data_IF_570325668209
#
_entry.id   IF_570325668209
#
_cell.length_a   1.000
_cell.length_b   1.000
_cell.length_c   1.000
_cell.angle_alpha   90.00
_cell.angle_beta   90.00
_cell.angle_gamma   90.00
#
_symmetry.space_group_name_H-M   'P 1'
#
loop_
_entity.id
_entity.type
_entity.pdbx_description
1 polymer ?
#
# COMPACT_ATOMS: atom_id res chain seq x y z
N UNK A 1 0.99 1.39 -5.20
CA UNK A 1 0.67 2.42 -5.47
C UNK A 1 0.13 2.92 -6.48
N UNK A 2 1.54 3.01 -7.65
CA UNK A 2 1.23 3.25 -9.02
C UNK A 2 0.44 2.63 -10.02
N UNK A 3 0.74 1.27 -9.68
CA UNK A 3 -0.13 0.69 -11.06
C UNK A 3 -1.53 0.70 -10.88
N UNK A 4 -2.45 0.26 -9.23
CA UNK A 4 -3.57 0.70 -8.81
C UNK A 4 -4.66 1.58 -8.78
N UNK A 5 -3.62 2.93 -8.71
CA UNK A 5 -3.69 4.19 -8.88
C UNK A 5 -4.82 4.14 -10.25
N UNK A 6 -3.49 3.86 -11.20
CA UNK A 6 -3.51 3.88 -12.50
C UNK A 6 -4.87 3.25 -13.16
N UNK A 7 -5.27 2.42 -12.76
CA UNK A 7 -6.48 1.67 -12.85
C UNK A 7 -7.91 1.72 -12.08
N UNK A 8 -7.78 2.08 -11.02
CA UNK A 8 -8.79 2.23 -10.18
C UNK A 8 -8.81 3.92 -9.55
N UNK A 9 -8.47 4.63 -9.54
CA UNK A 9 -7.84 5.81 -9.18
C UNK A 9 -7.77 5.61 -7.83
N UNK A 10 -7.61 4.81 -6.87
CA UNK A 10 -6.82 4.61 -5.79
C UNK A 10 -5.74 3.60 -5.69
N UNK A 11 -4.79 3.63 -4.76
CA UNK A 11 -3.32 2.82 -4.12
C UNK A 11 -3.75 1.96 -3.44
N UNK A 12 -5.01 1.82 -2.54
CA UNK A 12 -5.34 1.22 -1.32
C UNK A 12 -5.99 -0.50 -1.75
N UNK A 13 -6.42 -1.02 -0.84
CA UNK A 13 -6.89 -2.24 -0.57
C UNK A 13 -8.38 -1.64 -0.95
N UNK A 14 -8.64 -2.29 -1.51
CA UNK A 14 -10.35 -2.03 -2.09
C UNK A 14 -11.69 -2.06 -1.11
N UNK A 15 -11.68 -3.01 -0.20
CA UNK A 15 -12.43 -3.88 0.72
C UNK A 15 -12.03 -4.17 2.01
N UNK A 16 -12.77 -5.07 2.97
CA UNK A 16 -12.63 -4.77 4.47
C UNK A 16 -11.90 -6.40 4.69
N UNK A 17 -11.14 -6.76 5.57
CA UNK A 17 -10.38 -8.23 5.91
C UNK A 17 -11.54 -8.59 6.25
N UNK A 18 -12.72 -8.20 7.01
CA UNK A 18 -14.02 -9.03 7.31
C UNK A 18 -14.85 -9.64 5.66
N UNK A 19 -14.42 -8.88 4.73
CA UNK A 19 -15.17 -9.53 3.44
C UNK A 19 -14.42 -10.51 2.90
N UNK A 20 -13.07 -10.96 3.36
CA UNK A 20 -12.33 -12.29 2.77
C UNK A 20 -13.17 -13.82 3.07
N UNK A 21 -14.24 -13.77 4.15
CA UNK A 21 -14.66 -14.89 4.59
C UNK A 21 -15.55 -14.70 3.42
N UNK A 22 -16.37 -13.91 2.51
CA UNK A 22 -17.56 -13.57 1.30
C UNK A 22 -17.16 -13.95 0.57
N UNK A 23 -15.80 -14.24 -0.37
CA UNK A 23 -15.43 -14.74 -1.05
C UNK A 23 -15.59 -16.28 -1.62
N UNK A 24 -16.15 -16.66 -2.95
CA UNK A 24 -16.52 -17.76 -2.74
C UNK A 24 -15.00 -18.38 -3.91
N UNK A 25 -14.06 -17.37 -4.43
CA UNK A 25 -13.14 -17.72 -4.92
C UNK A 25 -11.86 -16.45 -4.15
N UNK A 26 -10.57 -17.05 -3.66
CA UNK A 26 -9.45 -16.70 -2.96
C UNK A 26 -8.24 -16.75 -4.10
N UNK A 27 -7.86 -15.52 -5.21
CA UNK A 27 -6.97 -15.30 -5.71
C UNK A 27 -5.66 -14.47 -5.33
N UNK A 28 -4.52 -15.38 -4.18
CA UNK A 28 -3.23 -14.62 -3.40
C UNK A 28 -2.30 -15.18 -4.48
N UNK A 29 -1.42 -14.11 -4.61
CA UNK A 29 -0.56 -14.33 -5.65
C UNK A 29 0.49 -13.07 -5.20
N UNK A 30 2.00 -14.01 -5.28
CA UNK A 30 2.83 -13.23 -4.68
C UNK A 30 3.14 -12.64 -2.86
N UNK A 31 2.44 -13.52 -2.08
CA UNK A 31 2.10 -13.54 -1.03
C UNK A 31 2.76 -14.59 -0.33
N UNK A 32 3.12 -14.62 0.94
CA UNK A 32 3.03 -15.57 1.92
C UNK A 32 2.43 -15.55 3.03
N UNK A 33 1.03 -15.17 2.99
CA UNK A 33 -0.06 -14.92 3.33
C UNK A 33 0.04 -14.90 5.25
N UNK A 34 0.24 -16.34 5.18
CA UNK A 34 0.39 -16.80 6.76
C UNK A 34 1.52 -16.41 7.28
N UNK A 35 2.79 -16.36 6.90
CA UNK A 35 4.00 -15.51 7.74
C UNK A 35 3.46 -14.26 7.41
N UNK A 36 3.15 -13.58 6.84
CA UNK A 36 3.03 -12.24 6.88
C UNK A 36 2.11 -11.26 7.31
N UNK A 37 0.66 -12.26 7.25
CA UNK A 37 -0.50 -11.85 7.73
C UNK A 37 -0.97 -12.44 8.40
N UNK A 38 -0.67 -13.37 9.54
CA UNK A 38 -1.29 -14.71 10.17
C UNK A 38 -2.88 -14.12 10.58
N UNK A 39 -3.24 -13.28 10.73
CA UNK A 39 -5.13 -12.64 10.64
C UNK A 39 -5.69 -13.08 9.55
N UNK A 40 -5.26 -12.61 8.30
CA UNK A 40 -5.84 -12.41 7.16
C UNK A 40 -5.95 -13.90 6.86
N UNK A 41 -4.50 -14.81 6.96
CA UNK A 41 -4.47 -16.11 6.34
C UNK A 41 -5.67 -16.73 7.27
N UNK A 42 -5.83 -16.33 8.44
CA UNK A 42 -6.71 -17.38 9.16
C UNK A 42 -8.08 -16.90 8.46
N UNK A 43 -8.46 -15.68 8.34
CA UNK A 43 -9.70 -14.99 7.30
C UNK A 43 -10.24 -16.28 5.85
N UNK A 44 -8.57 -16.07 5.34
CA UNK A 44 -8.91 -16.72 4.23
C UNK A 44 -8.85 -18.58 4.21
N UNK A 45 -8.63 -19.25 5.32
CA UNK A 45 -8.50 -20.84 5.42
C UNK A 45 -9.99 -20.33 6.21
N UNK A 46 -10.54 -19.87 6.96
CA UNK A 46 -11.95 -19.72 7.52
C UNK A 46 -13.04 -19.67 5.95
N UNK A 47 -12.51 -18.78 4.31
CA UNK A 47 -13.47 -18.92 3.62
C UNK A 47 -13.33 -20.46 3.34
N UNK A 48 -12.51 -21.17 3.07
CA UNK A 48 -11.69 -22.19 2.54
C UNK A 48 -12.63 -23.11 3.01
N UNK A 49 -12.57 -23.49 4.50
CA UNK A 49 -13.09 -24.70 5.43
C UNK A 49 -14.37 -24.34 5.34
N UNK A 50 -14.69 -23.43 5.99
CA UNK A 50 -16.42 -23.06 6.70
C UNK A 50 -16.97 -22.72 5.09
N UNK A 51 -16.93 -21.95 4.48
CA UNK A 51 -17.71 -21.62 3.26
C UNK A 51 -17.40 -22.54 1.87
N UNK A 52 -16.29 -23.30 1.56
CA UNK A 52 -16.37 -24.20 0.37
C UNK A 52 -15.68 -22.67 -0.69
N UNK A 53 -15.05 -21.83 0.05
CA UNK A 53 -14.10 -21.41 -1.39
C UNK A 53 -13.01 -22.01 -1.86
N UNK A 54 -12.46 -21.15 -2.86
CA UNK A 54 -11.89 -21.77 -3.93
C UNK A 54 -10.45 -21.26 -3.57
N UNK A 55 -9.40 -21.58 -3.59
CA UNK A 55 -8.01 -20.73 -3.39
C UNK A 55 -7.30 -20.99 -4.44
N UNK A 56 -7.03 -20.11 -5.47
CA UNK A 56 -5.95 -20.33 -6.02
C UNK A 56 -5.15 -19.52 -5.88
N UNK A 57 -3.95 -20.41 -5.53
CA UNK A 57 -2.51 -20.05 -5.26
C UNK A 57 -1.05 -19.77 -6.27
N UNK A 58 -0.56 -18.86 -6.55
CA UNK A 58 0.32 -18.22 -7.45
C UNK A 58 1.12 -17.94 -6.59
N UNK A 59 2.33 -18.77 -6.57
CA UNK A 59 3.68 -18.44 -6.08
C UNK A 59 4.19 -19.81 -6.34
N UNK A 60 5.93 -19.38 -7.12
CA UNK A 60 7.02 -20.35 -7.32
C UNK A 60 7.05 -21.36 -5.96
N UNK A 61 6.64 -21.06 -4.78
CA UNK A 61 7.04 -21.76 -3.50
C UNK A 61 5.92 -22.63 -3.24
N UNK A 62 5.87 -23.52 -2.33
CA UNK A 62 4.95 -24.03 -1.34
C UNK A 62 5.17 -23.79 -0.01
N UNK A 63 4.04 -22.84 0.03
CA UNK A 63 4.14 -22.09 1.20
C UNK A 63 2.95 -22.84 1.68
N UNK A 64 2.95 -22.79 3.18
CA UNK A 64 1.22 -23.34 4.26
C UNK A 64 0.09 -23.31 3.58
N UNK A 65 0.03 -21.89 2.67
CA UNK A 65 -1.05 -21.50 2.08
C UNK A 65 -1.57 -22.35 1.17
N UNK A 66 -0.61 -23.14 0.16
CA UNK A 66 -0.67 -23.68 -0.73
C UNK A 66 -1.35 -25.71 -0.42
N UNK A 67 -1.26 -25.48 1.35
CA UNK A 67 -2.38 -26.99 1.74
C UNK A 67 -3.82 -26.67 1.70
N UNK A 68 -3.88 -25.58 1.32
CA UNK A 68 -5.67 -25.03 1.04
C UNK A 68 -5.93 -24.78 -0.15
N UNK A 69 -4.86 -24.87 -0.87
CA UNK A 69 -5.19 -24.50 -2.43
C UNK A 69 -5.95 -25.43 -3.23
N UNK A 70 -7.05 -24.80 -3.63
CA UNK A 70 -7.53 -25.96 -4.81
C UNK A 70 -6.81 -25.63 -6.37
N UNK A 71 -6.28 -24.81 -6.19
CA UNK A 71 -5.21 -24.62 -7.33
C UNK A 71 -4.08 -23.99 -6.78
N UNK A 72 -2.51 -24.78 -7.49
CA UNK A 72 -1.37 -24.38 -6.95
C UNK A 72 -0.94 -24.04 -8.53
N UNK A 73 -0.43 -22.70 -9.02
CA UNK A 73 0.39 -22.61 -10.08
C UNK A 73 1.88 -22.14 -9.73
N UNK A 74 2.71 -22.13 -10.07
CA UNK A 74 4.05 -22.17 -9.61
C UNK A 74 5.17 -21.37 -10.99
N UNK A 75 4.80 -20.51 -11.27
CA UNK A 75 5.44 -19.67 -12.61
C UNK A 75 6.80 -19.72 -11.91
N UNK A 76 7.45 -19.37 -13.13
CA UNK A 76 9.02 -18.55 -13.10
C UNK A 76 8.95 -17.48 -12.11
N UNK A 77 10.05 -16.84 -11.45
CA UNK A 77 9.44 -15.89 -11.38
C UNK A 77 9.82 -14.67 -11.90
N UNK A 78 9.12 -13.59 -11.57
CA UNK A 78 9.24 -12.68 -12.97
C UNK A 78 8.24 -12.88 -14.01
N UNK A 79 7.50 -14.11 -14.23
CA UNK A 79 6.39 -13.87 -15.10
C UNK A 79 4.89 -13.80 -15.16
N UNK A 80 4.75 -12.87 -14.37
CA UNK A 80 3.67 -12.52 -13.63
C UNK A 80 2.73 -11.73 -14.38
N UNK A 81 3.36 -10.82 -15.59
CA UNK A 81 2.45 -9.99 -17.01
C UNK A 81 1.48 -11.41 -17.54
N UNK A 82 2.50 -11.88 -17.78
CA UNK A 82 2.95 -13.55 -19.12
C UNK A 82 1.45 -14.74 -18.55
N UNK A 83 1.29 -15.00 -17.16
CA UNK A 83 0.83 -15.30 -16.81
C UNK A 83 -1.02 -14.85 -16.51
N UNK A 84 -0.62 -13.71 -16.03
CA UNK A 84 -2.45 -12.42 -16.29
C UNK A 84 -2.84 -12.01 -17.59
N UNK A 85 -1.93 -11.86 -18.40
CA UNK A 85 -2.37 -11.76 -19.63
C UNK A 85 -2.81 -13.38 -20.49
N UNK A 86 -2.44 -14.48 -19.97
CA UNK A 86 -2.73 -16.01 -20.09
C UNK A 86 -4.25 -16.14 -20.01
N UNK A 87 -4.54 -15.53 -18.62
CA UNK A 87 -5.55 -15.71 -17.81
C UNK A 87 -6.55 -14.58 -18.68
N UNK A 88 -5.98 -13.25 -19.17
CA UNK A 88 -6.93 -12.27 -19.61
C UNK A 88 -7.33 -12.84 -21.16
N UNK A 89 -6.62 -13.18 -21.62
CA UNK A 89 -7.10 -14.18 -23.08
C UNK A 89 -8.04 -15.30 -23.13
N UNK A 90 -7.80 -16.20 -22.05
CA UNK A 90 -8.55 -17.18 -21.90
C UNK A 90 -10.30 -16.69 -21.58
N UNK A 91 -10.39 -15.57 -20.46
CA UNK A 91 -11.70 -15.12 -20.03
C UNK A 91 -11.94 -14.42 -21.77
N UNK A 92 -11.34 -13.63 -21.81
CA UNK A 92 -12.05 -12.98 -23.63
C UNK A 92 -12.06 -14.13 -24.59
N UNK A 93 -11.25 -15.11 -24.70
CA UNK A 93 -11.62 -15.91 -25.83
C UNK A 93 -12.64 -17.08 -25.74
N UNK A 94 -13.35 -17.22 -24.24
CA UNK A 94 -14.37 -18.22 -24.08
C UNK A 94 -15.35 -17.55 -23.19
N UNK A 95 -15.49 -15.95 -24.02
CA UNK A 95 -16.56 -15.53 -23.49
C UNK A 95 -16.95 -15.46 -21.97
N UNK A 96 -16.26 -15.08 -21.26
CA UNK A 96 -16.80 -14.88 -19.39
C UNK A 96 -16.01 -13.64 -18.87
N UNK A 97 -16.54 -12.70 -19.53
CA UNK A 97 -16.94 -11.19 -19.83
C UNK A 97 -17.41 -10.52 -18.96
N UNK A 98 -17.47 -10.23 -18.63
CA UNK A 98 -19.00 -9.12 -17.70
C UNK A 98 -18.89 -8.14 -18.65
N UNK A 99 -19.74 -8.54 -19.39
CA UNK A 99 -19.85 -7.46 -20.54
C UNK A 99 -20.81 -5.82 -20.21
N UNK A 100 -22.11 -6.26 -19.14
CA UNK A 100 -22.70 -5.17 -18.67
C UNK A 100 -21.33 -4.61 -17.65
N UNK A 101 -20.84 -4.73 -16.62
CA UNK A 101 -19.75 -4.52 -15.98
C UNK A 101 -18.36 -3.64 -16.81
N UNK A 102 -18.08 -4.20 -17.86
CA UNK A 102 -17.10 -3.61 -18.86
C UNK A 102 -17.78 -2.30 -19.62
N UNK A 103 -18.76 -2.53 -20.36
CA UNK A 103 -19.60 -1.09 -20.79
C UNK A 103 -19.92 -0.02 -19.62
N UNK A 104 -20.30 -0.51 -18.64
CA UNK A 104 -20.74 1.09 -17.86
C UNK A 104 -19.96 1.28 -16.78
N UNK A 105 -18.89 0.48 -16.11
CA UNK A 105 -18.30 0.93 -15.32
C UNK A 105 -16.56 1.14 -15.62
N UNK A 106 -15.85 0.58 -17.13
CA UNK A 106 -14.71 0.80 -17.75
C UNK A 106 -14.75 1.26 -18.97
N UNK A 107 -13.03 1.61 -19.10
CA UNK A 107 -12.65 1.85 -20.32
C UNK A 107 -11.14 1.47 -20.91
N UNK A 108 -11.64 1.82 -21.84
CA UNK A 108 -9.84 1.03 -22.55
C UNK A 108 -10.45 -0.70 -23.36
N UNK A 109 -11.22 -1.11 -22.82
CA UNK A 109 -11.33 -2.55 -22.98
C UNK A 109 -10.74 -3.43 -24.53
N UNK A 110 -11.17 -2.42 -25.53
CA UNK A 110 -10.53 -3.08 -27.36
C UNK A 110 -9.09 -2.90 -26.87
N UNK A 111 -8.59 -1.94 -26.06
CA UNK A 111 -6.81 -2.22 -26.24
C UNK A 111 -6.53 -2.84 -25.16
N UNK A 112 -7.16 -3.52 -24.15
CA UNK A 112 -6.67 -4.53 -23.27
C UNK A 112 -6.94 -6.28 -24.14
N UNK A 113 -7.99 -5.89 -25.03
CA UNK A 113 -8.57 -7.15 -25.86
C UNK A 113 -7.32 -7.15 -26.77
N UNK A 114 -6.68 -6.25 -27.38
CA UNK A 114 -5.86 -6.26 -28.53
C UNK A 114 -4.29 -6.37 -28.08
N UNK A 115 -4.03 -6.24 -26.83
CA UNK A 115 -3.11 -6.52 -26.32
C UNK A 115 -2.84 -8.12 -25.35
N UNK A 116 -3.92 -8.40 -24.94
CA UNK A 116 -3.82 -10.05 -24.73
C UNK A 116 -4.30 -11.25 -25.58
N UNK A 117 -4.45 -10.55 -26.99
CA UNK A 117 -4.68 -11.56 -28.28
C UNK A 117 -3.71 -11.98 -28.53
N UNK A 118 -2.67 -11.45 -28.56
CA UNK A 118 -1.35 -12.20 -28.71
C UNK A 118 -0.65 -13.28 -27.37
N UNK A 119 -1.22 -13.01 -25.91
CA UNK A 119 -0.87 -13.97 -25.17
C UNK A 119 -1.65 -15.35 -24.92
N UNK A 120 -2.13 -16.23 -26.01
CA UNK A 120 -3.01 -17.26 -25.70
C UNK A 120 -2.25 -18.46 -24.46
N UNK A 121 -3.31 -19.06 -23.56
CA UNK A 121 -2.50 -19.72 -22.77
C UNK A 121 -1.37 -20.66 -23.07
N UNK A 122 -1.11 -20.86 -24.18
CA UNK A 122 0.09 -21.67 -25.02
C UNK A 122 1.27 -20.86 -24.87
N UNK A 123 1.14 -19.76 -25.03
CA UNK A 123 2.64 -18.80 -25.06
C UNK A 123 2.51 -18.32 -23.81
N UNK A 124 1.67 -17.98 -23.16
CA UNK A 124 1.96 -17.93 -21.72
C UNK A 124 2.70 -18.84 -20.96
N UNK A 125 1.96 -20.63 -21.36
CA UNK A 125 2.69 -21.59 -20.88
C UNK A 125 4.19 -21.93 -20.78
N UNK A 126 4.60 -21.24 -21.89
CA UNK A 126 6.34 -21.24 -22.41
C UNK A 126 6.85 -20.50 -21.72
N UNK A 127 6.26 -19.23 -21.53
CA UNK A 127 7.16 -18.22 -20.78
C UNK A 127 7.31 -18.80 -19.19
N UNK A 128 6.14 -19.40 -18.76
CA UNK A 128 5.87 -19.16 -17.27
C UNK A 128 6.00 -20.37 -16.76
N UNK A 129 5.53 -21.52 -17.12
CA UNK A 129 6.27 -22.64 -17.18
C UNK A 129 4.66 -23.41 -16.55
N UNK A 130 4.24 -22.65 -16.79
CA UNK A 130 2.52 -23.16 -16.32
C UNK A 130 1.75 -24.24 -17.53
N UNK A 131 1.77 -24.91 -17.34
CA UNK A 131 0.77 -25.80 -18.59
C UNK A 131 -0.64 -24.86 -18.91
N UNK A 132 -1.18 -25.39 -19.81
CA UNK A 132 -2.08 -23.95 -20.71
C UNK A 132 -3.49 -24.65 -20.16
N UNK A 133 -3.76 -25.78 -19.84
CA UNK A 133 -5.24 -26.11 -19.26
C UNK A 133 -5.41 -25.69 -17.65
N UNK A 134 -3.97 -25.23 -16.75
CA UNK A 134 -4.32 -24.46 -15.43
C UNK A 134 -4.23 -23.03 -15.30
N UNK A 135 -3.79 -22.82 -16.74
CA UNK A 135 -3.92 -21.38 -16.78
C UNK A 135 -5.19 -20.98 -16.93
N UNK A 136 -6.27 -22.03 -18.00
CA UNK A 136 -7.53 -21.60 -18.60
C UNK A 136 -8.21 -21.91 -17.13
N UNK A 137 -7.99 -23.53 -16.70
CA UNK A 137 -8.61 -23.66 -14.95
C UNK A 137 -8.89 -22.48 -14.33
N UNK A 138 -7.69 -21.74 -14.05
CA UNK A 138 -7.25 -20.46 -13.26
C UNK A 138 -8.39 -19.48 -13.16
N UNK A 139 -7.94 -19.11 -15.11
CA UNK A 139 -9.31 -17.67 -15.72
C UNK A 139 -10.84 -18.32 -15.45
N UNK A 140 -10.75 -19.54 -15.85
CA UNK A 140 -12.42 -19.96 -15.75
C UNK A 140 -12.89 -19.77 -13.89
N UNK A 141 -12.04 -20.35 -12.89
CA UNK A 141 -12.50 -20.51 -11.89
C UNK A 141 -12.79 -19.03 -11.16
N UNK A 142 -11.65 -18.35 -11.19
CA UNK A 142 -11.88 -16.66 -11.47
C UNK A 142 -12.88 -16.10 -12.06
N UNK A 143 -13.40 -16.08 -13.10
CA UNK A 143 -14.23 -14.96 -13.94
C UNK A 143 -15.69 -15.98 -13.87
N UNK A 144 -15.72 -16.84 -13.27
CA UNK A 144 -17.43 -17.65 -13.32
C UNK A 144 -17.71 -17.51 -11.61
N UNK A 145 -17.10 -17.15 -10.97
CA UNK A 145 -17.56 -17.19 -9.43
C UNK A 145 -18.60 -15.85 -9.33
N UNK A 146 -19.44 -15.96 -8.11
CA UNK A 146 -20.17 -14.69 -7.80
C UNK A 146 -19.02 -13.77 -6.93
N UNK A 147 -18.44 -13.87 -6.73
CA UNK A 147 -17.39 -13.71 -5.75
C UNK A 147 -16.04 -13.22 -5.84
N UNK A 148 -15.21 -12.89 -6.40
CA UNK A 148 -13.85 -13.16 -6.58
C UNK A 148 -13.06 -12.07 -6.03
N UNK A 149 -11.96 -12.79 -5.20
CA UNK A 149 -11.27 -11.38 -4.69
C UNK A 149 -9.64 -11.89 -4.88
N UNK A 150 -8.45 -10.50 -5.23
CA UNK A 150 -7.29 -10.81 -5.45
C UNK A 150 -6.52 -10.55 -4.72
N UNK A 151 -5.67 -11.53 -3.84
CA UNK A 151 -4.35 -10.71 -2.90
C UNK A 151 -3.62 -10.87 -3.10
N UNK A 152 -2.51 -9.81 -2.98
CA UNK A 152 -1.01 -9.80 -3.09
C UNK A 152 -0.20 -8.96 -2.48
N UNK A 153 1.01 -9.05 -2.41
CA UNK A 153 2.40 -8.45 -1.67
C UNK A 153 3.68 -8.57 -2.16
N UNK A 154 4.20 -8.09 -1.89
CA UNK A 154 5.41 -7.93 -2.47
C UNK A 154 6.34 -8.81 -3.36
N UNK A 155 5.61 -9.78 -3.50
CA UNK A 155 6.11 -10.87 -5.13
C UNK A 155 5.46 -10.42 -6.16
N UNK A 156 4.52 -9.31 -6.22
CA UNK A 156 4.02 -8.97 -7.46
C UNK A 156 5.04 -7.78 -7.58
N UNK A 157 5.18 -6.80 -6.32
CA UNK A 157 5.50 -5.21 -6.62
C UNK A 157 6.97 -5.42 -6.56
N UNK A 158 7.89 -6.22 -5.99
CA UNK A 158 9.40 -5.85 -6.06
C UNK A 158 9.74 -6.48 -7.25
N UNK A 159 9.48 -5.84 -8.54
CA UNK A 159 9.98 -6.42 -9.34
C UNK A 159 10.20 -5.38 -10.97
N UNK A 160 10.99 -5.41 -11.67
CA UNK A 160 11.03 -4.41 -12.55
C UNK A 160 10.01 -3.90 -13.00
N UNK A 161 8.88 -5.16 -13.16
CA UNK A 161 7.61 -4.96 -14.71
C UNK A 161 6.80 -4.93 -13.04
N UNK A 162 6.75 -4.23 -11.56
CA UNK A 162 5.81 -4.17 -10.79
C UNK A 162 4.58 -3.42 -10.74
N UNK A 163 4.73 -2.72 -11.48
CA UNK A 163 3.37 -1.72 -11.82
C UNK A 163 2.84 -2.35 -12.96
N UNK A 164 3.65 -2.96 -13.63
CA UNK A 164 2.41 -3.66 -15.02
C UNK A 164 1.72 -4.90 -14.15
N UNK A 165 2.47 -5.60 -13.08
CA UNK A 165 1.76 -6.85 -12.64
C UNK A 165 0.29 -6.49 -11.98
N UNK A 166 0.28 -4.85 -11.50
CA UNK A 166 -0.78 -4.44 -10.91
C UNK A 166 -1.86 -4.70 -11.72
N UNK A 167 -1.29 -3.20 -12.56
CA UNK A 167 -2.32 -3.52 -13.89
C UNK A 167 -2.99 -4.79 -14.67
N UNK A 168 -2.57 -5.83 -14.49
CA UNK A 168 -2.66 -6.52 -15.25
C UNK A 168 -3.67 -7.67 -14.24
N UNK A 169 -3.52 -7.56 -13.17
CA UNK A 169 -4.50 -7.97 -12.00
C UNK A 169 -5.76 -7.64 -11.77
N UNK A 170 -5.49 -6.06 -11.95
CA UNK A 170 -6.57 -5.19 -12.06
C UNK A 170 -7.14 -5.30 -13.53
N UNK A 171 -7.20 -5.29 -14.63
CA UNK A 171 -7.60 -6.03 -15.56
C UNK A 171 -8.33 -7.14 -15.75
N UNK A 172 -8.01 -8.23 -14.71
CA UNK A 172 -8.73 -9.52 -14.34
C UNK A 172 -10.14 -9.20 -13.71
N UNK A 173 -10.12 -8.27 -12.59
CA UNK A 173 -11.51 -8.02 -11.98
C UNK A 173 -11.94 -7.16 -12.19
N UNK A 174 -11.51 -6.21 -13.58
CA UNK A 174 -12.48 -5.13 -14.44
C UNK A 174 -12.96 -6.09 -15.50
N UNK A 175 -12.16 -6.83 -15.68
CA UNK A 175 -12.47 -8.16 -16.91
C UNK A 175 -13.86 -8.49 -16.70
N UNK A 176 -14.36 -8.93 -15.56
CA UNK A 176 -14.91 -9.92 -14.48
C UNK A 176 -15.83 -9.60 -13.66
N UNK A 177 -15.89 -7.73 -13.44
CA UNK A 177 -16.45 -7.46 -12.69
C UNK A 177 -16.91 -7.28 -11.13
N UNK A 178 -15.05 -8.04 -11.13
CA UNK A 178 -14.61 -8.41 -9.43
C UNK A 178 -14.32 -7.03 -8.59
N UNK A 179 -15.39 -6.26 -8.87
CA UNK A 179 -14.92 -5.22 -7.53
C UNK A 179 -15.83 -4.40 -7.45
N UNK A 180 -16.04 -3.38 -6.12
CA UNK A 180 -17.38 -2.75 -5.73
C UNK A 180 -17.98 -3.22 -4.81
N UNK A 181 -17.97 -4.40 -3.91
CA UNK A 181 -19.01 -5.17 -3.94
C UNK A 181 -18.29 -6.01 -2.37
N UNK A 182 -18.90 -6.67 -1.59
CA UNK A 182 -18.15 -7.72 -0.66
C UNK A 182 -18.24 -8.85 -0.98
N UNK A 183 -17.00 -9.65 -0.68
CA UNK A 183 -16.16 -10.85 -1.20
C UNK A 183 -15.27 -10.62 -2.50
N UNK A 184 -15.43 -9.33 -3.14
CA UNK A 184 -14.82 -9.15 -3.73
C UNK A 184 -13.70 -8.25 -4.20
N UNK A 185 -12.36 -7.44 -5.07
CA UNK A 185 -11.90 -6.79 -5.01
C UNK A 185 -10.07 -6.89 -5.39
N UNK A 186 -9.78 -5.95 -5.42
CA UNK A 186 -8.15 -5.66 -5.10
C UNK A 186 -7.59 -5.47 -3.53
N UNK A 187 -6.70 -6.70 -3.61
CA UNK A 187 -6.21 -6.06 -2.15
C UNK A 187 -5.13 -6.33 -1.73
N UNK A 188 -4.03 -5.58 -2.17
CA UNK A 188 -2.67 -5.17 -2.11
C UNK A 188 -2.51 -5.00 -0.32
N UNK A 189 -1.73 -6.17 0.50
CA UNK A 189 -1.58 -6.73 1.45
C UNK A 189 -0.29 -5.80 1.85
N UNK A 190 -0.45 -4.72 2.82
CA UNK A 190 0.60 -3.77 3.08
C UNK A 190 0.84 -4.59 4.40
N UNK A 191 2.84 -4.20 4.08
CA UNK A 191 2.96 -4.81 5.01
C UNK A 191 3.21 -4.42 6.77
N UNK A 192 4.03 -3.13 7.11
CA UNK A 192 4.39 -2.25 7.80
C UNK A 192 2.89 -1.96 8.44
N UNK A 193 2.59 -1.67 9.63
CA UNK A 193 1.43 -1.51 10.62
C UNK A 193 0.89 -0.30 10.05
N UNK A 194 1.56 1.17 9.53
CA UNK A 194 1.07 2.23 9.10
C UNK A 194 1.73 2.60 8.23
N UNK A 195 2.01 1.74 7.35
CA UNK A 195 2.50 2.04 5.46
C UNK A 195 1.32 2.79 4.84
N UNK A 196 -0.05 2.34 5.10
CA UNK A 196 -0.92 2.69 4.53
C UNK A 196 -1.29 4.11 5.22
N UNK A 197 -1.32 4.66 6.13
CA UNK A 197 -1.32 5.86 7.30
C UNK A 197 0.08 6.76 6.57
N UNK A 198 1.19 6.22 6.65
CA UNK A 198 2.34 7.39 6.09
C UNK A 198 1.85 8.02 4.60
N UNK A 199 1.47 6.58 4.02
CA UNK A 199 0.82 6.91 2.54
C UNK A 199 -0.37 8.02 2.59
N UNK A 200 -1.31 7.92 3.22
CA UNK A 200 -2.31 8.90 3.26
C UNK A 200 -2.00 9.87 3.59
N UNK A 201 -1.09 10.52 4.82
CA UNK A 201 -0.61 11.83 5.36
C UNK A 201 0.53 12.32 4.77
N UNK A 202 0.78 12.02 2.85
CA UNK A 202 1.74 12.43 2.64
C UNK A 202 3.00 12.47 2.88
N UNK A 203 3.48 10.85 3.01
CA UNK A 203 5.05 10.45 3.64
C UNK A 203 5.35 9.89 2.23
N UNK A 204 5.06 10.60 1.30
CA UNK A 204 5.45 10.39 -0.32
C UNK A 204 6.28 11.49 -1.11
N UNK A 205 6.79 11.53 -1.77
CA UNK A 205 7.88 13.29 -2.29
C UNK A 205 6.42 13.70 -3.21
N UNK A 206 5.20 13.63 -3.82
CA UNK A 206 4.87 13.64 -4.91
C UNK A 206 2.78 14.08 -4.50
N UNK A 207 2.48 14.05 -3.25
CA UNK A 207 1.33 14.07 -2.42
C UNK A 207 1.24 14.92 -1.38
N UNK A 208 0.36 15.85 -1.33
CA UNK A 208 0.09 15.86 0.23
C UNK A 208 -0.78 14.82 1.16
N UNK A 209 -1.01 15.25 1.88
CA UNK A 209 -2.04 14.44 2.61
C UNK A 209 -3.31 13.99 2.19
N UNK A 210 -3.62 12.96 1.95
CA UNK A 210 -5.05 12.48 0.74
C UNK A 210 -4.85 12.56 -0.39
N UNK A 211 -3.41 11.96 -0.88
CA UNK A 211 -3.12 11.58 -1.82
C UNK A 211 -3.21 12.66 -3.24
N UNK A 212 -3.32 14.24 -2.69
CA UNK A 212 -3.33 15.67 -3.30
C UNK A 212 -2.26 15.82 -3.78
N UNK A 213 -1.75 15.72 -5.16
CA UNK A 213 -0.94 15.85 -5.98
C UNK A 213 0.01 17.55 -5.33
N UNK A 214 1.23 17.22 -5.56
CA UNK A 214 2.43 18.79 -5.29
C UNK A 214 1.75 19.46 -5.89
N UNK A 215 1.81 18.92 -7.29
CA UNK A 215 1.49 19.80 -8.82
C UNK A 215 0.65 20.65 -8.60
N UNK A 216 -0.64 19.62 -8.00
CA UNK A 216 -2.24 20.58 -8.04
C UNK A 216 -2.11 22.07 -7.26
N UNK A 217 -1.90 23.26 -8.41
CA UNK A 217 -2.28 24.16 -7.77
C UNK A 217 -3.61 24.71 -6.45
N UNK A 218 -4.65 23.80 -6.81
CA UNK A 218 -5.71 23.83 -5.74
C UNK A 218 -5.53 23.30 -4.67
N UNK A 219 -4.82 22.18 -4.81
CA UNK A 219 -4.10 21.12 -3.09
C UNK A 219 -2.98 22.55 -2.43
N UNK A 220 -1.98 22.97 -3.52
CA UNK A 220 -0.94 23.80 -2.87
C UNK A 220 -1.72 25.16 -2.29
N UNK A 221 -2.81 25.84 -2.56
CA UNK A 221 -3.51 26.96 -1.93
C UNK A 221 -3.91 26.62 -0.67
N UNK A 222 -4.74 25.58 -0.92
CA UNK A 222 -4.83 24.97 0.98
C UNK A 222 -4.65 24.59 1.71
N UNK A 223 -3.58 24.32 1.35
CA UNK A 223 -2.09 23.45 2.09
C UNK A 223 -1.21 24.70 2.67
N UNK A 224 -0.96 25.67 1.96
CA UNK A 224 -0.80 26.93 2.34
C UNK A 224 -1.08 28.16 3.08
N UNK A 225 -2.30 27.99 2.91
CA UNK A 225 -3.33 28.68 3.78
C UNK A 225 -3.84 27.83 5.17
N UNK A 226 -4.13 26.36 4.91
CA UNK A 226 -3.86 25.85 6.40
C UNK A 226 -2.85 25.80 7.38
N UNK A 227 -1.39 25.73 6.62
CA UNK A 227 -0.65 25.87 7.59
C UNK A 227 0.15 27.12 7.90
N UNK A 228 -0.73 28.68 7.11
CA UNK A 228 -0.16 29.65 7.32
C UNK A 228 0.83 30.26 6.65
N UNK A 229 1.59 29.44 5.79
CA UNK A 229 2.93 30.09 4.45
C UNK A 229 2.59 30.36 3.29
N UNK A 230 3.64 31.29 3.14
CA UNK A 230 3.40 31.46 1.88
C UNK A 230 3.56 30.40 0.89
N UNK A 231 2.22 30.96 -0.36
CA UNK A 231 2.06 29.83 -1.24
C UNK A 231 3.09 29.38 -1.94
N UNK A 232 4.22 30.65 -2.23
CA UNK A 232 5.33 29.82 -3.35
C UNK A 232 6.50 29.29 -2.42
N UNK A 233 6.34 29.10 -1.41
CA UNK A 233 6.96 28.53 -0.30
C UNK A 233 7.09 26.68 -0.36
N UNK A 234 5.53 26.39 -1.11
CA UNK A 234 5.30 25.17 -0.64
C UNK A 234 5.67 25.02 -3.18
N UNK A 235 6.99 24.31 -3.28
CA UNK A 235 6.85 23.48 -4.27
C UNK A 235 6.11 22.78 -5.14
N UNK A 236 5.57 22.89 -6.55
CA UNK A 236 5.25 22.11 -7.11
C UNK A 236 5.35 20.56 -8.06
N UNK A 237 6.73 20.48 -7.54
CA UNK A 237 7.88 19.71 -8.16
C UNK A 237 8.02 18.33 -7.12
N UNK A 238 7.79 17.80 -7.72
CA UNK A 238 7.90 16.55 -6.70
C UNK A 238 9.43 15.97 -6.27
N UNK A 239 9.54 15.24 -4.77
CA UNK A 239 10.86 15.57 -4.50
C UNK A 239 11.43 13.98 -4.68
N UNK A 240 13.03 14.09 -4.51
CA UNK A 240 13.28 12.60 -4.61
C UNK A 240 13.03 11.59 -3.87
N UNK A 241 12.40 10.35 -5.05
CA UNK A 241 12.25 9.09 -3.67
C UNK A 241 13.91 8.24 -3.15
N UNK A 242 13.29 7.40 -2.03
CA UNK A 242 14.54 6.75 -1.27
C UNK A 242 15.49 6.40 -2.24
N UNK A 243 15.42 6.09 -3.11
CA UNK A 243 16.59 5.33 -4.74
C UNK A 243 17.28 6.23 -5.07
N UNK A 244 16.67 7.81 -5.02
CA UNK A 244 17.24 8.47 -5.64
C UNK A 244 18.09 9.44 -4.89
N UNK A 245 17.53 9.29 -3.35
CA UNK A 245 18.07 10.00 -2.31
C UNK A 245 19.84 9.78 -2.37
N UNK A 246 20.12 8.47 -2.23
CA UNK A 246 21.65 8.00 -1.92
C UNK A 246 22.56 8.49 -3.33
N UNK A 247 21.54 8.37 -4.43
CA UNK A 247 22.56 9.10 -5.39
C UNK A 247 22.53 10.53 -5.36
N UNK A 248 21.28 11.13 -5.01
CA UNK A 248 21.79 12.54 -4.68
C UNK A 248 22.77 13.02 -3.34
N UNK A 249 23.23 12.31 -2.22
CA UNK A 249 24.37 12.11 -1.65
C UNK A 249 25.23 12.52 -2.33
N UNK A 250 25.65 11.08 -3.23
CA UNK A 250 27.03 10.99 -3.79
C UNK A 250 27.39 11.89 -5.33
N UNK A 251 26.12 12.76 -5.44
CA UNK A 251 26.42 13.96 -6.79
C UNK A 251 26.20 15.06 -6.05
N UNK A 252 26.07 15.21 -4.64
CA UNK A 252 26.32 16.35 -4.04
C UNK A 252 24.97 17.38 -4.21
N UNK A 253 23.59 16.85 -4.15
CA UNK A 253 22.10 17.24 -4.66
C UNK A 253 21.63 17.51 -2.98
N UNK A 254 22.54 16.18 -2.36
CA UNK A 254 21.57 16.16 -0.87
C UNK A 254 23.02 16.36 0.15
N UNK A 255 23.01 17.09 1.16
CA UNK A 255 24.17 17.26 2.37
C UNK A 255 23.89 16.94 3.29
N UNK A 256 22.35 16.98 3.56
CA UNK A 256 21.31 16.86 4.94
C UNK A 256 20.78 15.49 4.82
N UNK A 257 20.66 14.75 5.69
CA UNK A 257 19.64 13.73 5.44
C UNK A 257 19.05 13.55 6.76
N UNK A 258 17.56 13.10 6.92
CA UNK A 258 16.71 13.39 8.40
C UNK A 258 16.44 11.98 8.51
N UNK A 259 16.67 10.89 9.10
CA UNK A 259 15.99 9.50 9.30
C UNK A 259 15.12 9.59 10.35
N UNK A 260 14.01 9.15 9.54
CA UNK A 260 12.87 8.91 10.86
C UNK A 260 12.45 7.65 11.27
N UNK A 261 12.58 6.52 11.95
CA UNK A 261 12.36 5.11 11.96
C UNK A 261 12.28 4.19 10.83
N UNK A 262 13.32 3.98 10.34
CA UNK A 262 13.74 3.78 8.93
C UNK A 262 15.24 3.14 9.23
N UNK A 263 15.79 2.55 8.92
CA UNK A 263 17.07 1.56 8.75
C UNK A 263 17.63 0.89 7.58
N UNK A 264 17.94 1.80 6.53
CA UNK A 264 18.58 1.60 5.43
C UNK A 264 20.07 0.90 5.14
N UNK A 265 20.76 0.80 6.30
CA UNK A 265 21.92 0.14 6.26
C UNK A 265 21.53 -1.41 6.59
N UNK A 266 20.17 -1.87 6.70
CA UNK A 266 19.90 -3.25 6.58
C UNK A 266 18.27 -3.22 5.48
N UNK A 267 17.78 -2.24 5.67
CA UNK A 267 16.64 -2.84 4.69
C UNK A 267 16.77 -2.64 2.67
N UNK A 268 17.57 -1.58 2.75
CA UNK A 268 18.13 -1.01 1.30
C UNK A 268 18.37 -1.89 0.40
N UNK A 269 18.47 -2.29 -0.92
CA UNK A 269 18.78 -3.11 -1.51
C UNK A 269 20.34 -2.46 -1.63
N UNK A 270 21.58 -3.12 -2.27
CA UNK A 270 22.87 -2.86 -2.35
C UNK A 270 23.46 -2.04 -1.00
N UNK A 271 23.63 -2.48 -0.02
CA UNK A 271 23.94 -2.19 0.76
C UNK A 271 25.58 -1.09 1.05
N UNK A 272 26.30 -2.17 -0.11
CA UNK A 272 27.17 -1.20 -0.57
C UNK A 272 27.55 0.06 -1.04
N UNK A 273 26.57 0.36 -1.79
CA UNK A 273 26.49 1.33 -2.42
C UNK A 273 25.50 2.20 -1.27
N UNK A 274 24.66 1.87 -0.58
CA UNK A 274 24.22 2.71 0.86
C UNK A 274 25.15 3.54 1.48
N UNK A 275 26.13 2.30 2.04
CA UNK A 275 27.23 2.87 2.69
C UNK A 275 27.82 3.55 2.26
N UNK A 276 28.19 3.61 1.13
CA UNK A 276 29.42 4.74 0.45
C UNK A 276 28.57 5.99 0.25
N UNK A 277 27.48 5.97 0.31
CA UNK A 277 26.72 7.49 0.35
C UNK A 277 26.79 8.13 1.10
N UNK A 278 26.27 7.19 2.67
CA UNK A 278 25.93 7.48 3.95
C UNK A 278 27.19 8.10 4.30
N UNK A 279 28.45 7.73 3.80
CA UNK A 279 29.78 7.76 4.42
C UNK A 279 30.10 8.99 3.85
N UNK A 280 29.37 9.63 2.89
CA UNK A 280 30.15 11.42 2.28
C UNK A 280 28.79 12.51 2.63
N UNK A 281 27.97 11.71 3.25
CA UNK A 281 26.53 12.58 3.59
C UNK A 281 27.35 13.89 4.79
N UNK A 282 27.34 15.26 4.39
CA UNK A 282 27.73 16.30 5.10
C UNK A 282 27.20 16.41 6.52
N UNK A 283 25.81 15.75 6.76
CA UNK A 283 24.45 15.84 7.83
C UNK A 283 23.95 14.56 7.98
N UNK A 284 23.67 13.72 8.94
CA UNK A 284 22.71 12.92 9.11
C UNK A 284 22.34 12.53 10.60
N UNK A 285 20.75 13.11 10.72
CA UNK A 285 20.31 12.76 11.86
C UNK A 285 19.03 11.68 11.94
N UNK A 286 19.17 10.85 12.95
CA UNK A 286 18.63 9.56 13.12
C UNK A 286 17.95 9.68 14.04
N UNK A 287 16.51 9.87 13.93
CA UNK A 287 14.77 9.44 14.98
C UNK A 287 14.97 8.20 15.12
N UNK A 288 15.03 7.63 15.89
CA UNK A 288 14.54 6.29 16.06
C UNK A 288 14.67 5.40 17.61
N UNK A 289 14.01 4.58 18.07
CA UNK A 289 13.76 3.78 19.49
C UNK A 289 14.87 3.02 20.01
N UNK A 290 15.46 2.32 18.83
CA UNK A 290 16.97 1.67 19.01
C UNK A 290 18.00 2.05 18.36
N UNK A 291 19.33 1.77 18.79
CA UNK A 291 20.84 2.24 18.47
C UNK A 291 20.64 0.57 16.76
N UNK A 292 20.74 1.26 16.19
CA UNK A 292 20.57 0.52 14.42
C UNK A 292 22.01 0.54 13.79
N UNK A 293 22.08 -0.48 12.48
CA UNK A 293 22.98 0.05 11.62
C UNK A 293 23.38 0.81 11.40
N UNK A 294 21.92 1.93 10.82
CA UNK A 294 22.25 3.30 10.41
C UNK A 294 22.57 4.47 10.95
N UNK A 295 22.57 4.00 12.69
CA UNK A 295 23.00 4.61 14.14
C UNK A 295 24.56 5.13 14.00
N UNK A 296 25.26 3.93 13.59
CA UNK A 296 26.54 3.44 13.68
C UNK A 296 27.11 4.74 12.52
N UNK A 297 26.42 5.14 11.89
CA UNK A 297 26.75 6.42 10.69
C UNK A 297 26.30 7.86 10.82
N UNK A 298 25.40 8.03 11.97
CA UNK A 298 24.61 9.04 12.39
C UNK A 298 25.37 10.06 12.86
N UNK A 299 25.36 11.44 12.68
CA UNK A 299 25.99 12.54 13.18
C UNK A 299 25.24 12.84 14.52
N UNK A 300 24.07 12.98 14.50
CA UNK A 300 23.12 13.08 15.43
C UNK A 300 21.90 11.74 15.60
N UNK A 301 21.87 11.38 17.19
CA UNK A 301 20.82 10.49 16.93
C UNK A 301 19.61 11.10 18.09
N UNK A 302 18.27 11.14 17.78
CA UNK A 302 17.17 12.00 18.59
C UNK A 302 16.73 10.56 19.03
N UNK A 303 16.37 10.23 20.54
CA UNK A 303 15.52 9.18 20.70
C UNK A 303 13.84 9.26 21.07
N UNK A 304 13.50 8.42 20.15
CA UNK A 304 11.91 8.30 19.88
C UNK A 304 11.10 7.08 21.06
N UNK A 305 9.63 7.44 21.26
CA UNK A 305 9.11 6.43 22.26
C UNK A 305 8.50 5.56 21.27
N UNK A 306 8.45 4.17 21.91
CA UNK A 306 7.50 3.32 20.95
C UNK A 306 6.37 3.37 21.32
N UNK A 307 5.90 2.49 20.29
CA UNK A 307 4.04 2.64 20.19
C UNK A 307 3.21 2.34 21.54
N UNK A 308 3.99 1.99 22.42
CA UNK A 308 3.52 1.15 23.84
C UNK A 308 3.63 2.58 24.47
N UNK A 309 4.29 3.63 24.55
CA UNK A 309 4.73 5.11 25.23
C UNK A 309 3.96 6.39 24.64
N UNK A 310 3.43 5.86 23.58
CA UNK A 310 2.73 7.10 22.62
C UNK A 310 1.28 6.96 22.43
N UNK A 311 0.81 8.16 22.53
CA UNK A 311 -0.87 8.17 21.48
C UNK A 311 -0.58 8.48 20.29
N UNK A 312 -1.65 8.25 19.48
CA UNK A 312 -2.01 8.27 18.19
C UNK A 312 -2.99 7.44 17.53
N UNK A 313 -2.34 7.54 15.86
CA UNK A 313 -3.33 6.83 15.30
C UNK A 313 -2.69 5.58 14.36
N UNK A 314 -2.97 4.71 13.93
CA UNK A 314 -2.85 4.00 12.29
C UNK A 314 -3.38 3.52 11.68
N UNK A 315 -3.04 3.41 10.58
CA UNK A 315 -4.24 2.84 9.37
C UNK A 315 -3.47 1.83 8.67
N UNK A 316 -4.23 0.85 8.78
CA UNK A 316 -3.80 -0.51 8.44
C UNK A 316 -4.41 -1.30 6.80
N UNK A 317 -3.85 -2.51 6.11
CA UNK A 317 -4.09 -2.93 5.33
C UNK A 317 -5.29 -2.19 4.29
N UNK A 318 -6.48 -2.46 5.65
CA UNK A 318 -8.05 -2.23 5.04
C UNK A 318 -8.62 -1.12 4.74
N UNK A 319 -7.63 -0.07 4.89
CA UNK A 319 -7.78 1.50 5.55
C UNK A 319 -8.02 1.88 6.90
N UNK A 320 -8.23 0.83 7.89
CA UNK A 320 -9.08 1.24 9.10
C UNK A 320 -7.83 2.24 9.72
N UNK A 321 -8.33 3.02 10.66
CA UNK A 321 -7.49 4.36 11.50
C UNK A 321 -8.35 3.67 12.64
N UNK A 322 -6.49 3.47 13.03
CA UNK A 322 -7.10 3.06 14.85
C UNK A 322 -6.63 3.44 15.52
N UNK A 323 -7.31 3.94 17.21
CA UNK A 323 -6.34 4.70 18.28
C UNK A 323 -5.03 3.64 19.00
N UNK A 324 -3.88 4.04 19.19
CA UNK A 324 -2.32 3.54 19.67
C UNK A 324 -2.90 4.65 21.35
N UNK A 325 -2.41 4.03 22.51
CA UNK A 325 -3.09 4.88 23.59
C UNK A 325 -1.20 4.09 24.30
N UNK A 326 -1.16 5.14 25.09
CA UNK A 326 -0.09 4.86 25.95
C UNK A 326 -0.09 3.64 27.17
N UNK A 327 0.91 3.13 27.33
CA UNK A 327 0.21 2.06 28.22
C UNK A 327 2.05 1.90 29.16
N UNK A 328 2.97 2.87 28.71
CA UNK A 328 3.62 3.25 29.54
C UNK A 328 4.19 4.18 30.07
N UNK A 329 5.17 4.85 30.61
CA UNK A 329 5.79 5.91 30.83
C UNK A 329 7.33 5.94 29.43
N UNK A 330 7.77 7.04 28.16
CA UNK A 330 8.83 6.86 27.52
C UNK A 330 10.29 6.47 28.41
N UNK A 331 10.72 5.96 27.51
CA UNK A 331 12.40 5.36 28.33
C UNK A 331 13.34 7.20 28.59
N UNK A 332 13.95 6.90 29.11
CA UNK A 332 15.06 8.26 30.03
C UNK A 332 14.45 9.67 29.09
N UNK A 333 15.43 10.00 28.61
CA UNK A 333 15.04 11.28 27.01
C UNK A 333 14.18 11.15 26.00
N UNK A 334 13.91 9.82 26.12
CA UNK A 334 12.79 9.74 24.52
C UNK A 334 11.34 10.22 24.70
N UNK A 335 11.49 10.79 23.66
CA UNK A 335 10.14 11.42 23.08
C UNK A 335 9.22 10.87 22.51
N UNK A 336 7.50 11.12 22.01
CA UNK A 336 7.11 10.92 21.14
C UNK A 336 7.72 11.77 19.56
N UNK A 337 7.63 11.24 18.57
CA UNK A 337 8.19 11.73 17.22
C UNK A 337 7.58 13.27 16.98
N UNK A 338 6.33 13.31 17.19
CA UNK A 338 5.68 14.47 17.00
C UNK A 338 6.34 15.95 17.50
N UNK A 339 7.05 15.88 19.35
CA UNK A 339 7.52 16.61 19.62
C UNK A 339 8.81 17.08 19.67
N UNK A 340 9.49 15.90 19.02
CA UNK A 340 10.72 16.36 18.51
C UNK A 340 11.06 17.17 17.43
N UNK A 341 9.99 16.16 16.27
CA UNK A 341 10.19 17.43 14.74
C UNK A 341 9.35 18.46 15.63
N UNK A 342 8.27 18.83 16.22
CA UNK A 342 8.04 20.52 16.70
C UNK A 342 9.09 21.27 17.07
N UNK A 343 9.58 20.67 17.83
CA UNK A 343 11.09 21.36 18.77
C UNK A 343 11.57 22.03 17.61
N UNK A 344 12.21 20.62 16.64
CA UNK A 344 13.11 20.92 15.44
C UNK A 344 12.65 22.02 14.71
N UNK A 345 10.90 22.05 14.27
CA UNK A 345 10.70 23.46 13.37
C UNK A 345 10.61 24.66 14.16
N UNK A 346 10.37 24.66 15.77
CA UNK A 346 10.71 25.84 16.24
C UNK A 346 11.86 26.62 16.36
N UNK A 347 12.74 25.64 16.53
CA UNK A 347 14.12 26.24 16.73
C UNK A 347 14.62 26.25 15.42
N UNK A 348 14.02 25.95 13.99
CA UNK A 348 14.38 26.54 12.65
C UNK A 348 13.35 28.11 12.34
N UNK A 349 12.52 28.45 13.27
CA UNK A 349 11.99 30.03 13.28
C UNK A 349 10.13 29.76 12.65
N UNK A 350 9.95 28.51 12.84
CA UNK A 350 8.40 28.28 12.69
C UNK A 350 8.00 28.63 14.68
N UNK A 351 6.48 28.23 14.27
CA UNK A 351 6.03 28.56 15.76
C UNK A 351 4.58 27.22 16.04
N UNK A 352 4.99 26.13 15.96
CA UNK A 352 4.25 24.93 16.37
C UNK A 352 4.04 24.84 17.37
N UNK A 353 2.67 24.58 17.47
CA UNK A 353 2.14 24.33 19.07
C UNK A 353 0.89 23.43 19.37
N UNK A 354 1.38 22.06 19.34
CA UNK A 354 0.12 21.19 19.68
C UNK A 354 0.56 20.63 21.06
N UNK A 355 -0.65 20.47 21.90
CA UNK A 355 -0.68 19.80 23.12
C UNK A 355 -0.89 18.51 23.06
N UNK A 356 -1.74 17.78 22.03
CA UNK A 356 -1.61 16.54 21.84
C UNK A 356 -1.17 16.21 20.46
N UNK A 357 -1.44 14.54 19.98
CA UNK A 357 -1.37 13.78 18.23
C UNK A 357 -2.90 14.19 18.07
N UNK A 358 -4.07 14.48 19.28
CA UNK A 358 -5.50 14.61 18.73
C UNK A 358 -5.42 16.23 18.15
N UNK A 359 -4.60 17.49 18.37
CA UNK A 359 -4.65 18.51 17.82
C UNK A 359 -3.73 18.29 16.19
N UNK A 360 -3.19 17.54 16.24
CA UNK A 360 -2.19 17.34 14.84
C UNK A 360 -3.62 16.14 14.20
N UNK A 361 -3.97 15.34 14.49
CA UNK A 361 -4.98 14.77 14.14
C UNK A 361 -6.27 15.83 13.03
N UNK A 362 -6.60 16.32 14.07
CA UNK A 362 -7.90 17.31 13.77
C UNK A 362 -7.26 18.53 12.21
N UNK A 363 -6.23 18.96 12.41
CA UNK A 363 -5.80 19.87 11.52
C UNK A 363 -5.42 18.80 10.68
N UNK A 364 -4.69 17.89 10.46
CA UNK A 364 -4.64 17.06 9.74
C UNK A 364 -5.88 16.38 8.69
N UNK A 365 -6.93 16.16 9.34
CA UNK A 365 -8.65 15.81 8.77
C UNK A 365 -9.06 16.91 8.37
N UNK A 366 -8.91 18.30 8.60
CA UNK A 366 -9.47 19.25 8.34
C UNK A 366 -8.58 19.47 6.66
N UNK A 367 -7.49 19.03 6.48
CA UNK A 367 -6.95 19.35 5.21
C UNK A 367 -7.08 18.01 4.20
N UNK A 368 -7.38 16.87 4.71
CA UNK A 368 -7.84 15.62 4.36
C UNK A 368 -9.05 15.46 3.81
N UNK A 369 -9.60 15.52 2.90
CA UNK A 369 -11.40 15.01 2.35
C UNK A 369 -11.77 13.72 2.78
N UNK A 370 -10.79 12.58 2.82
CA UNK A 370 -11.15 11.34 3.17
C UNK A 370 -11.50 11.13 4.55
N UNK A 371 -10.35 11.93 5.00
CA UNK A 371 -10.71 11.48 6.74
C UNK A 371 -11.71 12.96 7.55
N UNK A 372 -12.31 13.85 6.71
CA UNK A 372 -12.87 14.79 7.50
C UNK A 372 -14.04 14.65 8.23
N UNK A 373 -14.76 13.31 8.49
CA UNK A 373 -15.71 12.80 9.07
C UNK A 373 -14.69 11.94 10.37
N UNK A 374 -13.65 11.96 10.64
CA UNK A 374 -12.99 11.31 11.30
C UNK A 374 -12.70 12.26 13.10
N UNK A 375 -13.08 11.57 14.50
CA UNK A 375 -12.35 11.94 15.17
C UNK A 375 -11.77 11.17 16.28
N UNK A 376 -10.62 11.22 17.47
CA UNK A 376 -10.78 10.85 18.32
C UNK A 376 -11.74 9.65 19.02
N UNK A 377 -12.46 10.75 19.57
CA UNK A 377 -14.06 10.27 19.72
C UNK A 377 -14.43 9.17 18.90
N UNK A 378 -14.51 9.21 17.62
CA UNK A 378 -15.53 8.41 16.46
C UNK A 378 -14.21 6.91 16.87
N UNK A 379 -13.02 7.15 16.63
CA UNK A 379 -11.66 5.88 16.40
C UNK A 379 -12.22 5.57 17.53
N UNK A 380 -12.22 5.43 18.46
CA UNK A 380 -12.22 5.17 20.39
C UNK A 380 -13.09 3.74 19.77
N UNK A 381 -14.69 4.08 19.04
CA UNK A 381 -15.54 2.90 18.83
C UNK A 381 -14.99 1.73 17.65
N UNK A 382 -13.46 1.32 17.82
CA UNK A 382 -12.82 0.55 17.17
C UNK A 382 -12.24 0.84 15.77
N UNK A 383 -12.22 2.10 15.51
CA UNK A 383 -11.86 2.40 14.08
C UNK A 383 -12.74 2.62 12.84
N UNK A 384 -12.42 3.38 11.95
CA UNK A 384 -13.43 3.80 10.71
C UNK A 384 -12.05 3.35 9.39
N UNK A 385 -12.84 2.89 8.39
CA UNK A 385 -11.80 3.01 7.12
C UNK A 385 -12.36 4.35 6.40
N UNK A 386 -11.36 4.76 6.00
CA UNK A 386 -11.65 5.94 4.99
C UNK A 386 -11.94 5.36 3.76
N UNK A 387 -12.79 6.36 2.48
CA UNK A 387 -13.28 7.47 2.99
C UNK A 387 -14.18 7.53 4.16
N UNK A 388 -13.69 8.81 4.88
CA UNK A 388 -14.94 9.31 6.06
C UNK A 388 -14.91 10.46 5.81
N UNK A 389 -16.01 11.13 4.78
CA UNK A 389 -16.21 12.54 4.23
C UNK A 389 -17.01 13.54 5.42
N UNK A 390 -17.59 13.34 6.51
CA UNK A 390 -19.19 13.75 7.12
C UNK A 390 -18.80 13.13 8.54
N UNK A 391 -18.70 13.68 9.70
CA UNK A 391 -18.74 12.96 10.82
C UNK A 391 -19.97 12.01 11.53
N UNK A 392 -21.42 12.10 10.32
CA UNK A 392 -22.52 11.14 10.42
C UNK A 392 -21.82 10.03 9.55
N UNK A 393 -20.93 9.78 8.47
CA UNK A 393 -20.20 8.87 7.58
C UNK A 393 -19.43 7.68 8.06
N UNK A 394 -20.82 6.74 8.24
CA UNK A 394 -19.88 5.34 8.70
C UNK A 394 -18.54 4.56 8.92
N UNK A 395 -18.27 5.08 7.29
CA UNK A 395 -16.81 4.78 7.04
C UNK A 395 -16.98 4.27 5.82
N UNK A 396 -16.17 3.55 4.88
CA UNK A 396 -16.28 2.60 3.62
C UNK A 396 -15.74 1.58 3.53
N UNK A 397 -16.55 0.27 3.87
CA UNK A 397 -15.53 -0.89 3.74
C UNK A 397 -15.18 -1.10 2.37
N UNK A 398 -16.25 -0.61 1.49
CA UNK A 398 -16.03 -1.65 -0.20
C UNK A 398 -15.86 0.12 -0.85
N UNK A 399 -14.65 -0.12 -1.53
CA UNK A 399 -14.67 1.29 -2.26
C UNK A 399 -15.10 0.83 -3.72
#
# INVERSE_FOLDING_TARGET
>A
MAGLAATVGSGAMTNSIKDIVEADVLLVTGSNTTEAHPVLSLQMKRAVRERGARLILIDPRRIELADFAYLHLRQKPGTDVALFNGMAHAIIAHDWVNERFVRERTEGFEAVKTAVADWPPERAAIVTGIPPSKIVAAARIYAMAKNSAIFWAMGITQHTTGTDNVKALSNLALLTGQIGRPGTGLNPLRGQNNVQGACDLGGLVNVFPGYQKVADEAARRKFAAGWGVPYESLSPTPGLTVTEMMNGVLDGRIKGMYIMGENPMLSDPNLNHVRHALSQIEFLALQDIFKNETAEMAHVILPAASFAEKSGTFTNTERRVQLVRPVLPAPGEARPDWQIITEIANRMGHAWSYDSPEDIFKEMAALTPQYAGMSYERLAQGGLQWPCPTPDHPGTPVL
#
